data_IF_353886991368
#
_entry.id   IF_353886991368
#
_cell.length_a   1.000
_cell.length_b   1.000
_cell.length_c   1.000
_cell.angle_alpha   90.00
_cell.angle_beta   90.00
_cell.angle_gamma   90.00
#
_symmetry.space_group_name_H-M   'P 1'
#
loop_
_entity.id
_entity.type
_entity.pdbx_description
1 polymer ?
#
# COMPACT_ATOMS: atom_id res chain seq x y z
N UNK A 1 5.30 10.23 -1.05
CA UNK A 1 4.68 8.96 -0.91
C UNK A 1 6.58 7.91 -0.61
N UNK A 2 6.18 7.02 0.08
CA UNK A 2 7.25 5.74 0.56
C UNK A 2 6.52 4.71 1.88
N UNK A 3 7.04 3.60 1.20
CA UNK A 3 6.47 2.25 2.01
C UNK A 3 7.74 1.58 2.41
N UNK A 4 7.55 0.77 4.01
CA UNK A 4 8.41 -0.50 3.98
C UNK A 4 7.58 -1.41 4.49
N UNK A 5 8.16 -2.88 4.40
CA UNK A 5 7.51 -3.62 4.83
C UNK A 5 7.93 -4.01 5.69
N UNK A 6 7.30 -4.80 6.95
CA UNK A 6 7.52 -5.73 7.95
C UNK A 6 6.78 -6.88 8.20
N UNK A 7 7.07 -7.71 9.17
CA UNK A 7 6.02 -8.56 9.79
C UNK A 7 5.93 -8.51 11.38
N UNK A 8 4.52 -8.45 11.78
CA UNK A 8 4.12 -8.57 12.58
C UNK A 8 3.16 -9.74 13.45
N UNK A 9 3.43 -10.06 14.63
CA UNK A 9 2.61 -11.55 14.95
C UNK A 9 2.01 -10.95 15.81
N UNK A 10 0.37 -11.36 15.16
CA UNK A 10 -1.01 -11.46 15.95
C UNK A 10 -1.43 -12.24 16.57
N UNK A 11 -1.64 -13.01 17.90
CA UNK A 11 -2.52 -13.76 18.35
C UNK A 11 -1.44 -15.49 17.57
N UNK A 12 -0.15 -14.79 18.07
CA UNK A 12 0.42 -15.91 17.37
C UNK A 12 1.13 -16.49 16.24
N UNK A 13 -0.15 -15.35 15.05
CA UNK A 13 0.23 -16.03 13.61
C UNK A 13 1.33 -14.33 13.10
N UNK A 14 2.07 -14.93 12.19
CA UNK A 14 2.74 -13.53 11.21
C UNK A 14 1.61 -12.96 10.37
N UNK A 15 1.93 -11.37 10.25
CA UNK A 15 1.11 -11.08 9.52
C UNK A 15 2.05 -10.00 8.42
N UNK A 16 1.73 -9.49 7.31
CA UNK A 16 2.56 -8.49 6.63
C UNK A 16 2.03 -7.33 7.00
N UNK A 17 3.12 -6.46 7.92
CA UNK A 17 2.93 -5.54 7.91
C UNK A 17 3.49 -4.44 7.17
N UNK A 18 2.31 -3.36 6.76
CA UNK A 18 2.98 -2.15 5.39
C UNK A 18 2.96 -1.16 5.92
N UNK A 19 4.01 -0.48 6.04
CA UNK A 19 4.47 0.81 6.50
C UNK A 19 4.05 1.68 5.20
N UNK A 20 2.99 2.76 5.48
CA UNK A 20 3.18 3.88 4.29
C UNK A 20 3.72 4.81 5.25
N UNK A 21 4.86 6.20 4.50
CA UNK A 21 4.42 7.34 4.97
C UNK A 21 4.25 8.22 3.85
N UNK A 22 3.92 9.54 4.22
CA UNK A 22 3.57 10.46 3.22
C UNK A 22 3.79 12.16 4.40
N UNK A 23 4.01 12.91 3.36
CA UNK A 23 4.52 14.21 4.01
C UNK A 23 3.33 15.15 4.38
N UNK A 24 2.17 14.48 4.08
CA UNK A 24 1.11 15.58 4.17
C UNK A 24 -0.28 14.32 4.81
N UNK A 25 -1.38 14.84 5.33
CA UNK A 25 -2.24 13.74 5.66
C UNK A 25 -2.96 13.32 4.45
N UNK A 26 -3.08 11.94 4.56
CA UNK A 26 -3.62 11.20 3.13
C UNK A 26 -4.64 10.14 3.65
N UNK A 27 -5.12 10.46 2.73
CA UNK A 27 -6.74 8.88 2.59
C UNK A 27 -6.51 8.12 1.91
N UNK A 28 -6.79 6.77 2.04
CA UNK A 28 -6.27 5.74 1.01
C UNK A 28 -7.56 4.63 1.30
N UNK A 29 -7.62 4.87 -0.44
CA UNK A 29 -8.26 3.64 -0.87
C UNK A 29 -8.70 2.26 -0.03
N UNK A 30 -9.22 0.98 -0.90
CA UNK A 30 -9.19 -0.15 -0.62
C UNK A 30 -7.76 -0.46 -1.26
N UNK A 31 -6.97 -0.18 -2.52
CA UNK A 31 -5.70 -0.58 -2.62
C UNK A 31 -4.72 0.63 -2.60
N UNK A 32 -3.37 0.32 -2.45
CA UNK A 32 -2.66 1.04 -2.52
C UNK A 32 -1.13 0.31 -3.76
N UNK A 33 -0.98 1.60 -4.16
CA UNK A 33 0.16 0.79 -5.52
C UNK A 33 1.54 1.14 -5.19
N UNK A 34 2.45 0.50 -5.42
CA UNK A 34 3.85 1.31 -5.11
C UNK A 34 4.99 0.96 -6.11
N UNK A 35 5.13 1.27 -7.27
CA UNK A 35 6.44 1.17 -7.98
C UNK A 35 7.76 0.62 -7.16
N UNK A 36 8.52 -0.53 -7.44
CA UNK A 36 9.61 -0.80 -7.45
C UNK A 36 10.59 -1.22 -8.07
N UNK A 37 11.14 -0.20 -8.95
CA UNK A 37 12.01 -0.94 -10.38
C UNK A 37 11.21 -0.97 -11.44
N UNK A 38 11.47 -2.26 -11.13
CA UNK A 38 10.72 -2.91 -12.93
C UNK A 38 9.47 -3.82 -12.18
N UNK A 39 8.65 -3.36 -11.35
CA UNK A 39 7.57 -4.08 -10.46
C UNK A 39 6.65 -3.10 -10.00
N UNK A 40 5.50 -2.96 -10.06
CA UNK A 40 4.43 -2.33 -8.93
C UNK A 40 4.29 -3.62 -8.31
N UNK A 41 3.99 -2.89 -7.03
CA UNK A 41 3.54 -3.65 -5.65
C UNK A 41 2.31 -3.11 -5.58
N UNK A 42 1.04 -4.10 -5.47
CA UNK A 42 -0.52 -3.98 -5.05
C UNK A 42 -0.90 -4.36 -3.69
N UNK A 43 -1.38 -3.34 -2.89
CA UNK A 43 -1.81 -3.93 -1.37
C UNK A 43 -3.05 -3.80 -1.21
N UNK A 44 -3.69 -4.73 -0.91
CA UNK A 44 -5.41 -4.60 -0.12
C UNK A 44 -5.34 -4.73 0.97
N UNK A 45 -5.95 -3.26 1.27
CA UNK A 45 -5.88 -2.64 2.40
C UNK A 45 -7.72 -2.31 2.93
N UNK A 46 -7.60 -2.70 4.28
CA UNK A 46 -8.87 -1.86 5.12
C UNK A 46 -8.10 -0.60 5.60
N UNK A 47 -9.02 -0.19 6.64
CA UNK A 47 -8.49 0.88 7.10
C UNK A 47 -6.96 0.93 7.89
N UNK A 48 -6.30 1.83 8.42
CA UNK A 48 -5.12 1.54 8.74
C UNK A 48 -5.06 1.26 10.51
N UNK A 49 -4.43 0.12 10.89
CA UNK A 49 -4.55 -0.36 12.53
C UNK A 49 -3.76 0.91 13.20
N UNK A 50 -3.00 1.64 12.32
CA UNK A 50 -2.40 2.61 13.33
C UNK A 50 -1.66 4.01 12.31
N UNK A 51 -2.51 5.22 12.94
CA UNK A 51 -1.98 6.51 12.14
C UNK A 51 -1.38 7.15 13.27
N UNK A 52 0.20 8.06 12.81
CA UNK A 52 1.07 9.20 14.42
C UNK A 52 1.72 9.82 13.11
N UNK A 53 1.89 10.70 13.75
CA UNK A 53 2.60 11.89 13.47
C UNK A 53 4.18 11.93 13.98
N UNK A 54 5.37 12.55 13.41
CA UNK A 54 6.64 12.08 14.14
C UNK A 54 7.60 12.87 12.86
N UNK A 55 8.07 13.89 13.62
CA UNK A 55 8.45 14.66 12.73
C UNK A 55 8.28 15.66 11.36
N UNK A 56 7.27 15.95 11.58
CA UNK A 56 6.08 16.27 10.41
C UNK A 56 5.63 15.63 9.16
N UNK A 57 5.98 14.48 9.48
CA UNK A 57 5.70 13.15 8.86
C UNK A 57 4.77 12.25 8.65
N UNK A 58 3.52 11.47 7.97
CA UNK A 58 2.24 11.12 8.88
C UNK A 58 3.06 9.51 8.32
N UNK A 59 2.79 8.59 9.05
CA UNK A 59 2.73 7.25 9.19
C UNK A 59 1.53 6.42 9.13
N UNK A 60 1.27 5.66 8.43
CA UNK A 60 0.41 4.89 8.27
C UNK A 60 0.87 3.73 8.45
N UNK A 61 -0.07 2.19 9.38
CA UNK A 61 0.20 1.11 9.48
C UNK A 61 -0.65 0.11 9.00
N UNK A 62 -0.68 -0.58 8.01
CA UNK A 62 -2.10 -1.69 6.92
C UNK A 62 -1.38 -2.84 7.74
N UNK A 63 -2.62 -3.98 8.00
CA UNK A 63 -2.40 -5.11 7.78
C UNK A 63 -2.55 -5.42 6.19
N UNK A 64 -1.96 -5.56 5.12
CA UNK A 64 -2.81 -6.07 3.92
C UNK A 64 -3.41 -7.47 4.04
N UNK A 65 -4.77 -7.14 3.10
CA UNK A 65 -5.34 -8.88 2.89
C UNK A 65 -4.58 -9.36 1.80
N UNK A 66 -4.10 -8.58 1.23
CA UNK A 66 -3.40 -9.65 -0.04
C UNK A 66 -2.30 -8.83 -0.60
N UNK A 67 -1.08 -8.95 -1.41
CA UNK A 67 -0.49 -8.19 -2.09
C UNK A 67 -0.03 -9.35 -3.31
N UNK A 68 0.30 -8.13 -4.76
CA UNK A 68 0.28 -8.69 -5.87
C UNK A 68 1.27 -8.11 -6.33
N UNK A 69 2.18 -8.63 -7.09
CA UNK A 69 3.30 -8.17 -7.86
C UNK A 69 3.41 -8.18 -9.16
N UNK A 70 3.66 -7.13 -9.87
CA UNK A 70 3.19 -7.48 -11.63
C UNK A 70 4.56 -6.65 -12.17
N UNK A 71 5.30 -7.10 -12.60
CA UNK A 71 6.07 -6.09 -14.13
C UNK A 71 5.50 -5.14 -14.89
N UNK A 72 6.53 -4.29 -14.32
CA UNK A 72 6.16 -2.93 -15.12
C UNK A 72 6.02 -3.21 -16.79
N UNK A 73 6.91 -3.85 -17.28
CA UNK A 73 6.72 -3.67 -18.79
C UNK A 73 5.57 -5.30 -19.18
N UNK A 74 4.59 -5.47 -17.95
CA UNK A 74 3.18 -6.09 -18.20
C UNK A 74 1.75 -5.37 -18.17
N UNK A 75 2.04 -4.29 -17.60
CA UNK A 75 1.41 -3.21 -17.44
C UNK A 75 0.84 -2.86 -18.75
N UNK A 76 -0.28 -3.67 -19.56
CA UNK A 76 -0.87 -2.81 -20.59
C UNK A 76 -1.88 -1.65 -20.03
N UNK A 77 -1.91 -0.46 -20.53
CA UNK A 77 -2.88 0.86 -20.17
C UNK A 77 -4.27 0.19 -19.75
N UNK A 78 -4.70 -1.22 -20.16
CA UNK A 78 -5.60 -1.66 -19.84
C UNK A 78 -5.81 -2.20 -18.79
N UNK A 79 -5.05 -2.73 -18.74
CA UNK A 79 -4.38 -3.60 -16.71
C UNK A 79 -4.54 -2.73 -15.75
N UNK A 80 -4.10 -1.32 -16.30
CA UNK A 80 -3.48 -0.35 -14.70
C UNK A 80 -5.29 0.53 -14.77
N UNK A 81 -5.81 0.56 -16.14
CA UNK A 81 -6.71 1.07 -15.66
C UNK A 81 -8.12 0.28 -14.98
N UNK A 82 -7.80 -1.16 -15.07
CA UNK A 82 -8.82 -1.89 -14.73
C UNK A 82 -8.16 -2.41 -12.98
N UNK A 83 -6.79 -2.28 -12.85
CA UNK A 83 -6.81 -2.43 -11.41
C UNK A 83 -7.00 -0.56 -10.50
N UNK A 84 -7.00 0.47 -11.43
CA UNK A 84 -7.48 2.16 -11.17
C UNK A 84 -8.69 1.69 -10.81
N UNK A 85 -9.54 1.26 -11.74
CA UNK A 85 -11.00 1.33 -11.29
C UNK A 85 -11.51 0.51 -10.42
N UNK A 86 -10.85 -0.61 -9.66
CA UNK A 86 -11.34 -1.35 -8.81
C UNK A 86 -10.28 -0.56 -7.15
N UNK A 87 -9.28 0.05 -7.53
CA UNK A 87 -8.69 0.80 -6.37
C UNK A 87 -8.74 1.74 -6.05
N UNK A 88 -8.27 3.18 -7.05
CA UNK A 88 -8.04 4.43 -6.84
C UNK A 88 -9.09 5.37 -6.53
N UNK A 89 -8.58 6.14 -5.55
CA UNK A 89 -9.30 7.56 -5.26
C UNK A 89 -7.72 7.84 -5.63
N UNK A 90 -7.53 8.45 -6.86
CA UNK A 90 -6.47 9.24 -7.34
C UNK A 90 -6.33 10.67 -6.15
N UNK A 91 -5.65 10.75 -6.04
CA UNK A 91 -4.98 12.07 -5.91
C UNK A 91 -4.58 12.97 -7.24
#
# INVERSE_FOLDING_TARGET
>A
MTYAESYIQINNTWHLLLIVKTSEPTAFGSLISFESGDYTCIYSVNTPMRTFVEDGEYYYWFLPTSKKVIPTSEITPAALDAAYREGVNSI
#
